data_IF_849235762954
#
_entry.id   IF_849235762954
#
_cell.length_a   1.000
_cell.length_b   1.000
_cell.length_c   1.000
_cell.angle_alpha   90.00
_cell.angle_beta   90.00
_cell.angle_gamma   90.00
#
_symmetry.space_group_name_H-M   'P 1'
#
loop_
_entity.id
_entity.type
_entity.pdbx_description
1 polymer ?
#
# COMPACT_ATOMS: atom_id res chain seq x y z
N UNK A 1 -14.82 11.70 -1.03
CA UNK A 1 -13.40 11.73 -0.23
C UNK A 1 -13.33 9.99 0.54
N UNK A 2 -11.76 9.58 0.09
CA UNK A 2 -11.83 8.22 0.25
C UNK A 2 -10.30 8.21 0.77
N UNK A 3 -10.32 7.42 2.27
CA UNK A 3 -9.32 7.07 2.54
C UNK A 3 -8.59 5.75 2.09
N UNK A 4 -7.13 5.78 1.52
CA UNK A 4 -6.91 4.05 1.34
C UNK A 4 -5.95 3.69 2.01
N UNK A 5 -5.55 2.84 2.66
CA UNK A 5 -4.55 2.17 2.88
C UNK A 5 -4.11 1.07 2.20
N UNK A 6 -3.02 1.25 2.21
CA UNK A 6 -2.14 0.30 1.75
C UNK A 6 -1.02 -0.31 2.41
N UNK A 7 -0.26 -1.37 2.32
CA UNK A 7 0.28 -2.22 2.95
C UNK A 7 1.31 -3.10 1.93
N UNK A 8 2.25 -3.17 2.59
CA UNK A 8 3.48 -3.51 0.61
C UNK A 8 4.56 -3.79 1.50
N UNK A 9 5.40 -4.85 0.74
CA UNK A 9 7.05 -4.99 1.01
C UNK A 9 7.80 -3.85 1.00
N UNK A 10 8.79 -3.71 2.04
CA UNK A 10 9.09 -2.72 1.34
C UNK A 10 10.31 -2.16 -0.03
N UNK A 11 10.17 -3.88 -0.13
CA UNK A 11 11.05 -3.23 -1.13
C UNK A 11 10.05 -2.97 -2.50
N UNK A 12 8.92 -2.36 -2.54
CA UNK A 12 7.66 -1.99 -3.38
C UNK A 12 8.11 -0.50 -2.99
N UNK A 13 8.66 0.18 -1.84
CA UNK A 13 8.83 1.91 -1.38
C UNK A 13 8.47 2.08 -2.42
N UNK A 14 9.91 2.48 -3.18
CA UNK A 14 9.78 3.47 -4.17
C UNK A 14 8.86 3.40 -5.11
N UNK A 15 8.25 2.16 -5.56
CA UNK A 15 7.45 2.10 -6.49
C UNK A 15 5.98 2.69 -6.51
N UNK A 16 5.41 2.45 -5.05
CA UNK A 16 4.52 2.98 -4.25
C UNK A 16 4.20 4.38 -4.42
N UNK A 17 5.04 5.15 -3.94
CA UNK A 17 5.48 6.55 -3.84
C UNK A 17 5.58 7.32 -5.18
N UNK A 18 6.07 6.35 -6.13
CA UNK A 18 5.71 6.88 -7.58
C UNK A 18 4.42 6.97 -8.03
N UNK A 19 3.47 5.99 -7.88
CA UNK A 19 2.40 5.97 -7.78
C UNK A 19 1.34 6.07 -7.63
N UNK A 20 1.71 6.77 -6.37
CA UNK A 20 0.90 8.08 -5.34
C UNK A 20 1.08 9.49 -6.42
N UNK A 21 2.42 9.93 -6.40
CA UNK A 21 2.94 10.46 -6.97
C UNK A 21 1.81 10.99 -8.45
N UNK A 22 2.16 10.04 -9.31
CA UNK A 22 1.51 9.50 -10.92
C UNK A 22 -0.32 9.75 -11.26
N UNK A 23 -0.35 9.29 -9.63
CA UNK A 23 -1.61 9.43 -9.26
C UNK A 23 -2.65 10.71 -9.18
N UNK A 24 -1.85 11.50 -8.62
CA UNK A 24 -2.33 12.30 -7.79
C UNK A 24 -2.75 12.57 -6.42
N UNK A 25 -1.71 11.73 -5.80
CA UNK A 25 -1.93 11.74 -4.47
C UNK A 25 -1.16 11.84 -3.76
N UNK A 26 -0.74 13.15 -3.67
CA UNK A 26 0.66 13.63 -3.00
C UNK A 26 0.67 13.86 -1.31
N UNK A 27 -0.87 13.42 -0.23
CA UNK A 27 -0.66 13.65 1.00
C UNK A 27 -0.97 12.16 1.34
N UNK A 28 0.32 12.17 2.25
CA UNK A 28 0.18 10.21 2.52
C UNK A 28 0.97 10.22 3.98
N UNK A 29 0.36 9.82 4.77
CA UNK A 29 0.78 9.48 6.08
C UNK A 29 1.81 8.09 5.66
N UNK A 30 2.92 7.87 6.07
CA UNK A 30 3.67 6.58 6.02
C UNK A 30 4.14 5.77 7.40
N UNK A 31 3.86 4.59 7.66
CA UNK A 31 4.36 4.06 8.49
C UNK A 31 5.93 2.37 8.17
N UNK A 32 7.02 2.92 8.39
CA UNK A 32 7.84 2.14 7.84
C UNK A 32 8.04 1.01 8.83
N UNK A 33 8.75 -0.46 8.48
CA UNK A 33 8.89 -1.22 9.47
C UNK A 33 7.91 -1.43 10.12
N UNK A 34 6.85 -2.28 9.73
CA UNK A 34 5.81 -2.77 10.11
C UNK A 34 6.37 -4.19 9.53
N UNK A 35 5.24 -5.31 10.52
CA UNK A 35 5.45 -6.90 10.49
C UNK A 35 4.26 -7.01 9.65
N UNK A 36 3.69 -7.71 9.00
CA UNK A 36 2.88 -8.08 7.84
C UNK A 36 2.96 -9.37 6.91
N UNK A 37 2.37 -10.16 6.90
CA UNK A 37 1.40 -10.83 5.73
C UNK A 37 0.41 -10.37 5.23
N UNK A 38 0.21 -10.26 3.66
CA UNK A 38 -0.35 -9.89 2.74
C UNK A 38 -1.66 -10.55 2.46
N UNK A 39 -1.63 -11.71 2.52
CA UNK A 39 -2.32 -13.18 2.30
C UNK A 39 -1.92 -14.16 3.39
N UNK A 40 -3.03 -14.94 2.81
CA UNK A 40 -2.92 -17.02 3.57
C UNK A 40 -1.53 -17.55 3.32
N UNK A 41 -1.11 -16.91 1.41
CA UNK A 41 0.05 -17.84 1.05
C UNK A 41 0.52 -16.81 0.80
N UNK A 42 0.69 -15.67 0.73
CA UNK A 42 1.83 -14.29 0.81
C UNK A 42 3.15 -14.90 1.67
N UNK A 43 4.45 -14.60 1.40
CA UNK A 43 5.50 -14.71 2.29
C UNK A 43 5.48 -13.47 3.68
N UNK A 44 5.54 -14.09 4.67
CA UNK A 44 5.66 -13.09 5.67
C UNK A 44 6.29 -11.94 5.49
N UNK A 45 6.28 -10.77 6.51
CA UNK A 45 6.91 -9.63 6.80
C UNK A 45 7.34 -9.33 7.85
N UNK A 46 8.30 -10.22 8.37
CA UNK A 46 8.74 -10.02 10.25
C UNK A 46 9.58 -9.56 11.00
N UNK A 47 10.56 -9.26 9.96
CA UNK A 47 11.98 -8.78 10.16
C UNK A 47 12.55 -9.72 10.76
N UNK A 48 12.05 -10.70 10.90
CA UNK A 48 12.99 -12.47 11.86
C UNK A 48 14.33 -13.24 10.69
N UNK A 49 14.92 -14.05 11.46
CA UNK A 49 15.80 -14.43 10.93
C UNK A 49 15.44 -15.45 9.72
N UNK A 50 14.14 -15.92 10.08
CA UNK A 50 13.64 -16.71 8.64
C UNK A 50 12.78 -16.01 7.62
N UNK A 51 11.92 -14.59 8.22
CA UNK A 51 11.87 -14.03 7.47
C UNK A 51 12.15 -12.27 7.67
N UNK A 52 13.41 -11.92 7.28
CA UNK A 52 13.94 -10.69 7.23
C UNK A 52 12.95 -9.41 6.37
N UNK A 53 12.93 -9.82 5.47
CA UNK A 53 11.76 -8.80 5.04
C UNK A 53 10.81 -7.85 5.71
N UNK A 54 10.51 -6.99 5.67
CA UNK A 54 9.45 -5.79 6.38
C UNK A 54 9.21 -5.42 5.38
N UNK A 55 7.37 -5.16 6.21
CA UNK A 55 6.00 -4.23 5.40
C UNK A 55 6.61 -2.78 5.80
N UNK A 56 5.65 -1.82 4.72
CA UNK A 56 5.17 -0.62 5.52
C UNK A 56 4.36 -0.46 4.93
N UNK A 57 3.24 0.57 5.33
CA UNK A 57 2.04 1.17 5.29
C UNK A 57 2.11 2.40 4.67
N UNK A 58 1.10 3.09 4.10
CA UNK A 58 0.89 4.44 3.86
C UNK A 58 -1.06 4.27 3.75
N UNK A 59 -1.34 5.51 4.42
CA UNK A 59 -2.56 6.10 4.40
C UNK A 59 -2.25 7.43 3.15
N UNK A 60 -3.48 7.10 2.55
CA UNK A 60 -3.76 8.58 1.80
C UNK A 60 -5.46 8.40 1.63
N UNK A 61 -5.58 10.01 2.26
CA UNK A 61 -6.82 10.43 1.51
C UNK A 61 -7.35 11.14 1.10
N UNK A 62 -8.16 10.59 -0.66
CA UNK A 62 -8.20 11.37 -2.20
C UNK A 62 -9.42 11.91 -2.28
N UNK A 63 -9.70 11.92 -3.57
CA UNK A 63 -11.06 12.68 -4.31
C UNK A 63 -11.55 10.77 -4.75
N UNK A 64 -12.90 11.22 -4.77
CA UNK A 64 -13.61 9.47 -5.40
C UNK A 64 -12.62 9.71 -6.54
N UNK A 65 -12.94 10.00 -7.78
CA UNK A 65 -12.15 10.14 -8.65
C UNK A 65 -10.63 9.40 -9.05
N UNK A 66 -9.80 9.61 -7.83
CA UNK A 66 -8.44 9.41 -7.73
C UNK A 66 -8.44 7.35 -7.60
N UNK A 67 -9.73 7.10 -7.22
CA UNK A 67 -9.52 5.42 -6.25
C UNK A 67 -9.37 4.46 -7.51
N UNK A 68 -10.03 4.22 -8.31
CA UNK A 68 -9.61 3.52 -9.92
C UNK A 68 -8.65 3.50 -9.82
N UNK A 69 -8.28 4.50 -11.00
CA UNK A 69 -6.53 4.98 -11.17
C UNK A 69 -5.58 4.87 -10.31
N UNK A 70 -5.65 4.71 -9.02
CA UNK A 70 -4.58 4.25 -8.21
C UNK A 70 -4.65 2.84 -7.83
N UNK A 71 -5.71 2.47 -7.32
CA UNK A 71 -6.07 0.74 -7.39
C UNK A 71 -5.52 0.09 -8.61
N UNK A 72 -5.87 0.61 -10.53
CA UNK A 72 -5.40 -0.14 -10.85
C UNK A 72 -3.94 -0.40 -10.78
N UNK A 73 -3.25 0.91 -10.81
CA UNK A 73 -1.61 0.81 -10.77
C UNK A 73 -0.78 0.15 -9.48
N UNK A 74 -1.27 -0.13 -8.52
CA UNK A 74 -0.92 -0.93 -7.52
C UNK A 74 -1.56 -2.57 -7.87
N UNK A 75 -2.94 -3.26 -7.86
CA UNK A 75 -3.03 -3.86 -8.54
C UNK A 75 -1.79 -4.58 -9.69
N UNK A 76 -1.73 -4.02 -10.77
CA UNK A 76 -0.64 -4.42 -11.62
C UNK A 76 0.67 -4.64 -11.20
N UNK A 77 0.87 -3.73 -10.02
CA UNK A 77 2.56 -3.97 -9.18
C UNK A 77 2.18 -5.34 -8.51
N UNK A 78 1.39 -5.52 -8.39
CA UNK A 78 0.93 -6.11 -7.17
C UNK A 78 1.31 -7.66 -8.08
N UNK A 79 0.62 -7.61 -9.45
CA UNK A 79 0.73 -9.00 -10.21
C UNK A 79 2.02 -9.27 -10.60
N UNK A 80 3.33 -8.55 -10.69
CA UNK A 80 4.59 -8.75 -10.64
C UNK A 80 5.09 -9.15 -9.68
N UNK A 81 4.61 -9.57 -8.46
CA UNK A 81 5.20 -10.09 -7.61
C UNK A 81 4.21 -10.39 -6.70
N UNK A 82 3.06 -10.88 -6.62
CA UNK A 82 1.79 -11.77 -5.67
C UNK A 82 1.96 -12.09 -4.50
N UNK A 83 3.17 -12.60 -4.31
CA UNK A 83 3.44 -13.56 -3.27
C UNK A 83 4.20 -12.22 -1.88
N UNK A 84 4.63 -10.99 -2.14
CA UNK A 84 4.77 -10.09 -1.20
C UNK A 84 4.00 -9.80 -0.61
N UNK A 85 2.61 -9.86 -1.18
CA UNK A 85 1.20 -9.61 -0.71
C UNK A 85 1.08 -8.08 -0.53
N UNK A 86 1.11 -7.30 -1.51
CA UNK A 86 1.24 -5.96 -1.82
C UNK A 86 -1.22 -6.00 -1.35
N UNK A 87 -1.21 -4.53 -0.86
CA UNK A 87 -3.05 -4.72 -0.34
C UNK A 87 -3.26 -3.31 -0.33
N UNK A 88 -4.36 -3.44 -0.26
CA UNK A 88 -4.93 -1.58 -0.81
C UNK A 88 -6.14 -1.99 -0.33
N UNK A 89 -7.10 -0.77 1.02
CA UNK A 89 -8.50 -1.12 1.32
C UNK A 89 -8.68 0.22 1.12
N UNK A 90 -10.13 0.57 0.81
CA UNK A 90 -10.66 1.84 0.64
C UNK A 90 -11.93 2.14 1.47
N UNK A 91 -12.47 2.92 2.11
CA UNK A 91 -13.55 3.04 2.36
C UNK A 91 -13.81 4.90 2.85
N UNK A 92 -15.00 5.12 3.13
CA UNK A 92 -15.31 6.53 3.39
C UNK A 92 -14.48 7.33 3.82
N UNK A 93 -14.36 8.62 4.30
CA UNK A 93 -13.68 9.69 5.52
C UNK A 93 -15.49 10.00 5.73
N UNK A 94 -15.82 10.11 6.67
CA UNK A 94 -16.91 10.96 6.59
C UNK A 94 -16.88 12.76 7.05
N UNK A 95 -15.89 12.71 8.03
CA UNK A 95 -15.18 14.02 8.48
C UNK A 95 -14.39 14.26 8.53
N UNK A 96 -13.55 15.31 8.10
CA UNK A 96 -12.01 15.95 8.24
C UNK A 96 -11.85 17.55 8.60
N UNK A 97 -10.69 17.08 9.49
CA UNK A 97 -10.26 19.44 9.52
C UNK A 97 -9.57 19.78 8.35
#
# INVERSE_FOLDING_TARGET
>A
MKAIFITYDQAHHEAIIDILTRSNCRGFTSFGNVEGRGSKTGDPHYGSHAWPSLASAIISVVEDQQVEPLLERLHALDLERPLLGLRAFVWNVEQTI
#
